data_IF_303342159443
#
_entry.id   IF_303342159443
#
_cell.length_a   1.000
_cell.length_b   1.000
_cell.length_c   1.000
_cell.angle_alpha   90.00
_cell.angle_beta   90.00
_cell.angle_gamma   90.00
#
_symmetry.space_group_name_H-M   'P 1'
#
loop_
_entity.id
_entity.type
_entity.pdbx_description
1 polymer ?
#
# COMPACT_ATOMS: atom_id res chain seq x y z
N UNK A 1 13.47 -6.96 7.83
CA UNK A 1 14.08 -6.51 8.65
C UNK A 1 14.02 -5.53 9.75
N UNK A 2 14.79 -5.80 10.26
CA UNK A 2 15.27 -4.60 11.74
C UNK A 2 16.18 -3.64 11.82
N UNK A 3 15.83 -2.51 11.72
CA UNK A 3 17.31 -1.43 11.65
C UNK A 3 17.16 -0.93 12.87
N UNK A 4 18.17 -0.63 13.85
CA UNK A 4 18.21 0.71 14.69
C UNK A 4 18.41 2.01 13.97
N UNK A 5 18.62 2.80 14.63
CA UNK A 5 18.99 4.02 14.51
C UNK A 5 19.45 4.40 15.69
N UNK A 6 20.47 5.14 15.39
CA UNK A 6 21.53 5.69 16.85
C UNK A 6 21.38 6.81 16.63
N UNK A 7 20.77 8.14 17.37
CA UNK A 7 20.78 9.44 17.16
C UNK A 7 21.63 9.88 18.49
N UNK A 8 23.01 10.53 18.23
CA UNK A 8 23.71 10.97 19.59
C UNK A 8 23.53 12.35 19.62
N UNK A 9 23.73 13.37 20.40
CA UNK A 9 23.85 14.35 20.12
C UNK A 9 23.40 15.56 19.16
N UNK A 10 22.27 15.11 17.99
CA UNK A 10 22.08 15.27 16.50
C UNK A 10 21.44 16.83 16.68
N UNK A 11 22.37 17.79 16.51
CA UNK A 11 21.38 19.47 16.27
C UNK A 11 20.93 19.83 14.92
N UNK A 12 19.34 19.84 15.14
CA UNK A 12 18.42 20.37 14.20
C UNK A 12 17.66 21.64 14.51
N UNK A 13 18.02 22.35 13.32
CA UNK A 13 17.23 23.74 13.52
C UNK A 13 15.70 23.69 14.11
N UNK A 14 15.22 24.37 14.49
CA UNK A 14 13.86 25.14 15.12
C UNK A 14 13.12 24.78 14.30
N UNK A 15 13.40 25.78 12.59
CA UNK A 15 12.76 25.58 11.79
C UNK A 15 12.43 24.63 10.73
N UNK A 16 12.98 23.54 11.11
CA UNK A 16 12.47 22.03 10.71
C UNK A 16 11.66 21.42 11.85
N UNK A 17 11.25 21.99 12.96
CA UNK A 17 10.15 21.30 13.51
C UNK A 17 8.83 21.21 12.86
N UNK A 18 8.05 19.75 12.45
CA UNK A 18 7.11 19.33 12.42
C UNK A 18 6.11 19.46 13.38
N UNK A 19 4.54 20.54 12.92
CA UNK A 19 3.77 20.64 14.38
C UNK A 19 4.08 21.42 15.08
N UNK A 20 3.46 21.17 16.39
CA UNK A 20 3.82 21.95 17.89
C UNK A 20 4.56 21.31 18.09
N UNK A 21 5.49 21.58 19.55
CA UNK A 21 6.51 21.10 20.45
C UNK A 21 5.73 20.57 21.46
N UNK A 22 6.08 19.20 21.43
CA UNK A 22 4.95 17.99 21.98
C UNK A 22 3.88 17.16 21.57
N UNK A 23 3.08 17.84 20.23
CA UNK A 23 2.41 17.02 19.11
C UNK A 23 2.55 16.50 18.46
N UNK A 24 4.36 15.92 18.62
CA UNK A 24 4.48 14.72 17.45
C UNK A 24 4.12 13.45 17.37
N UNK A 25 2.78 12.84 18.16
CA UNK A 25 2.39 12.03 18.02
C UNK A 25 1.45 12.40 16.84
N UNK A 26 0.25 13.59 16.96
CA UNK A 26 -0.39 13.84 16.03
C UNK A 26 -0.06 13.86 14.26
N UNK A 27 1.66 14.53 14.66
CA UNK A 27 2.47 14.32 13.16
C UNK A 27 2.59 13.08 12.49
N UNK A 28 3.08 12.19 13.40
CA UNK A 28 3.35 10.79 13.17
C UNK A 28 1.56 9.88 12.68
N UNK A 29 1.04 10.31 13.09
CA UNK A 29 -0.88 9.68 13.31
C UNK A 29 -1.16 9.82 11.40
N UNK A 30 -0.82 11.66 11.35
CA UNK A 30 -1.03 12.18 9.71
C UNK A 30 -0.27 11.50 8.59
N UNK A 31 1.11 11.17 8.94
CA UNK A 31 2.38 10.20 8.10
C UNK A 31 2.22 8.93 7.79
N UNK A 32 1.75 8.36 8.81
CA UNK A 32 1.14 6.82 9.17
C UNK A 32 -0.16 6.47 8.02
N UNK A 33 -0.83 7.97 7.86
CA UNK A 33 -2.43 7.23 7.57
C UNK A 33 -2.21 7.77 5.84
N UNK A 34 -0.84 8.58 5.75
CA UNK A 34 -0.55 8.49 4.13
C UNK A 34 -0.20 8.05 3.79
N UNK A 35 0.90 7.06 4.17
CA UNK A 35 1.70 6.26 3.87
C UNK A 35 0.64 4.61 3.63
N UNK A 36 -0.38 4.49 4.53
CA UNK A 36 -1.56 3.70 4.20
C UNK A 36 -1.81 3.98 3.33
N UNK A 37 -2.24 4.99 2.77
CA UNK A 37 -3.10 4.94 1.37
C UNK A 37 -1.77 5.38 0.51
N UNK A 38 -0.99 5.63 0.20
CA UNK A 38 0.24 4.72 -0.55
C UNK A 38 0.38 3.32 -1.22
N UNK A 39 0.33 2.43 0.23
CA UNK A 39 1.01 1.38 0.21
C UNK A 39 -0.17 0.38 -0.73
N UNK A 40 -1.55 0.72 0.60
CA UNK A 40 -2.82 0.20 -0.17
C UNK A 40 -3.03 0.36 -1.60
N UNK A 41 -2.87 1.75 -1.99
CA UNK A 41 -3.12 2.09 -3.41
C UNK A 41 -2.10 1.81 -4.49
N UNK A 42 -0.97 1.01 -4.41
CA UNK A 42 0.31 0.54 -5.23
C UNK A 42 0.55 -0.69 -4.89
N UNK A 43 -0.52 -1.64 -5.12
CA UNK A 43 0.08 -3.20 -5.19
C UNK A 43 1.11 -3.33 -5.67
N UNK A 44 2.71 -4.31 -5.62
CA UNK A 44 3.69 -4.38 -6.55
C UNK A 44 2.99 -5.11 -7.53
N UNK A 45 1.90 -5.61 -7.47
CA UNK A 45 1.33 -6.75 -8.84
C UNK A 45 0.33 -6.10 -9.04
N UNK A 46 -0.03 -5.58 -10.58
CA UNK A 46 -1.79 -5.52 -11.13
C UNK A 46 -2.20 -7.48 -11.76
N UNK A 47 -3.62 -6.92 -11.67
CA UNK A 47 -4.48 -8.07 -12.28
C UNK A 47 -3.82 -8.31 -13.60
N UNK A 48 -3.45 -7.28 -14.29
CA UNK A 48 -3.10 -7.43 -15.75
C UNK A 48 -1.58 -7.86 -15.89
N UNK A 49 -1.10 -7.77 -15.25
CA UNK A 49 0.40 -8.82 -15.03
C UNK A 49 0.08 -10.45 -14.80
N UNK A 50 -0.43 -10.53 -14.01
CA UNK A 50 -0.75 -12.15 -13.62
C UNK A 50 -1.96 -12.56 -14.77
N UNK A 51 -2.68 -11.98 -15.17
CA UNK A 51 -3.31 -12.56 -16.80
C UNK A 51 -2.40 -12.62 -17.79
N UNK A 52 -1.45 -11.58 -17.93
CA UNK A 52 0.17 -11.88 -18.68
C UNK A 52 0.24 -12.90 -18.84
N UNK A 53 1.61 -13.41 -17.84
CA UNK A 53 1.76 -14.21 -17.27
C UNK A 53 0.40 -16.04 -17.74
N UNK A 54 -0.25 -15.63 -16.59
CA UNK A 54 -1.20 -16.94 -16.75
C UNK A 54 -1.24 -17.32 -18.71
N UNK A 55 -1.85 -16.16 -19.60
CA UNK A 55 -1.71 -16.48 -21.13
C UNK A 55 0.00 -16.99 -21.34
N UNK A 56 1.07 -16.93 -21.18
CA UNK A 56 2.00 -17.25 -21.79
C UNK A 56 2.14 -18.41 -21.07
N UNK A 57 2.02 -18.77 -19.82
CA UNK A 57 2.60 -20.25 -19.08
C UNK A 57 1.74 -21.25 -18.57
N UNK A 58 0.30 -21.02 -18.91
CA UNK A 58 -0.50 -21.71 -18.50
C UNK A 58 -1.43 -21.94 -19.52
N UNK A 59 -2.39 -23.26 -19.21
CA UNK A 59 -3.59 -24.04 -20.31
C UNK A 59 -4.63 -22.87 -19.93
N UNK A 60 -5.00 -21.72 -20.47
CA UNK A 60 -5.81 -20.50 -20.41
C UNK A 60 -7.45 -21.65 -20.60
N UNK A 61 -7.33 -22.73 -21.42
CA UNK A 61 -8.65 -23.39 -21.88
C UNK A 61 -9.08 -24.17 -20.10
N UNK A 62 -8.01 -24.14 -19.72
CA UNK A 62 -8.40 -24.93 -18.30
C UNK A 62 -10.22 -24.32 -16.94
N UNK A 63 -10.60 -25.36 -16.91
CA UNK A 63 -11.91 -24.44 -16.40
C UNK A 63 -11.12 -24.11 -14.82
N UNK A 64 -10.64 -25.00 -14.16
CA UNK A 64 -10.51 -24.53 -12.66
C UNK A 64 -9.36 -23.21 -12.70
N UNK A 65 -8.15 -23.25 -13.51
CA UNK A 65 -7.50 -22.24 -13.84
C UNK A 65 -8.68 -20.94 -14.02
N UNK A 66 -9.21 -21.22 -14.81
CA UNK A 66 -10.40 -19.72 -15.12
C UNK A 66 -11.04 -19.33 -13.63
N UNK A 67 -11.75 -20.14 -13.30
CA UNK A 67 -12.18 -19.98 -11.89
C UNK A 67 -11.69 -19.31 -10.59
N UNK A 68 -10.31 -19.71 -10.88
CA UNK A 68 -8.78 -19.77 -9.87
C UNK A 68 -8.49 -17.85 -9.89
N UNK A 69 -8.74 -17.51 -11.15
CA UNK A 69 -7.88 -16.20 -11.81
C UNK A 69 -9.33 -15.45 -11.23
N UNK A 70 -10.86 -16.03 -11.61
CA UNK A 70 -11.99 -15.04 -11.70
C UNK A 70 -12.05 -14.67 -9.77
N UNK A 71 -11.52 -15.62 -9.12
CA UNK A 71 -11.45 -15.47 -7.64
C UNK A 71 -10.61 -14.45 -7.46
N UNK A 72 -9.10 -14.29 -8.08
CA UNK A 72 -8.32 -13.53 -7.96
C UNK A 72 -8.93 -12.12 -8.13
N UNK A 73 -9.13 -11.99 -9.32
CA UNK A 73 -9.36 -10.89 -9.87
C UNK A 73 -10.61 -10.29 -8.95
N UNK A 74 -11.82 -10.77 -8.47
CA UNK A 74 -12.46 -10.28 -7.64
C UNK A 74 -12.07 -9.67 -6.38
N UNK A 75 -10.97 -10.13 -5.72
CA UNK A 75 -10.14 -10.04 -4.80
C UNK A 75 -9.24 -8.50 -5.04
N UNK A 76 -8.99 -8.24 -6.45
CA UNK A 76 -8.48 -6.93 -6.68
C UNK A 76 -8.90 -6.34 -7.15
N UNK A 77 -10.23 -6.59 -7.31
CA UNK A 77 -11.21 -5.29 -7.86
C UNK A 77 -11.53 -4.87 -5.85
N UNK A 78 -12.08 -5.68 -5.43
CA UNK A 78 -12.22 -5.33 -3.50
C UNK A 78 -11.51 -4.57 -3.28
N UNK A 79 -10.01 -4.91 -3.37
CA UNK A 79 -9.06 -3.60 -2.71
C UNK A 79 -8.70 -2.64 -3.39
N UNK A 80 -8.94 -2.39 -4.38
CA UNK A 80 -9.27 -1.22 -5.24
C UNK A 80 -10.47 0.04 -4.69
N UNK A 81 -11.62 -0.90 -4.50
CA UNK A 81 -12.93 -0.11 -4.08
C UNK A 81 -12.28 0.12 -2.58
N UNK A 82 -12.18 -0.54 -1.96
CA UNK A 82 -11.66 -0.37 -0.32
C UNK A 82 -10.67 1.00 -0.23
N UNK A 83 -9.79 0.73 -1.57
CA UNK A 83 -8.96 2.15 -1.74
C UNK A 83 -9.49 3.16 -2.13
N UNK A 84 -10.37 3.40 -2.19
CA UNK A 84 -11.37 4.45 -2.72
C UNK A 84 -12.30 4.79 -2.03
N UNK A 85 -12.52 3.56 -0.77
CA UNK A 85 -13.66 4.53 0.40
C UNK A 85 -13.11 4.62 1.25
N UNK A 86 -11.39 4.44 1.67
CA UNK A 86 -10.38 5.29 2.46
C UNK A 86 -10.21 6.39 2.10
N UNK A 87 -9.82 6.82 0.62
CA UNK A 87 -10.20 8.58 -0.06
C UNK A 87 -11.37 9.19 0.05
N UNK A 88 -12.54 8.83 -0.33
CA UNK A 88 -13.41 9.16 0.28
C UNK A 88 -14.06 9.74 1.19
N UNK A 89 -13.86 9.20 2.62
CA UNK A 89 -13.95 8.92 4.21
C UNK A 89 -13.03 9.89 4.67
N UNK A 90 -11.67 10.59 3.94
CA UNK A 90 -10.96 11.08 4.66
C UNK A 90 -11.72 13.08 4.27
#
# INVERSE_FOLDING_TARGET
HFNEVFLDEVRVPVANTLGPVGGGWGVALTMLAHERASIGSGGMYHMGQVLALAREHADTGDPVLRQRLADLHTRFELLRFLGYRVRTAA
#
